data_IF_489164832372
#
_entry.id   IF_489164832372
#
_cell.length_a   1.000
_cell.length_b   1.000
_cell.length_c   1.000
_cell.angle_alpha   90.00
_cell.angle_beta   90.00
_cell.angle_gamma   90.00
#
_symmetry.space_group_name_H-M   'P 1'
#
loop_
_entity.id
_entity.type
_entity.pdbx_description
1 polymer ?
#
# COMPACT_ATOMS: atom_id res chain seq x y z
N UNK A 1 4.16 -15.04 -35.28
CA UNK A 1 4.13 -13.91 -33.79
C UNK A 1 4.65 -12.87 -33.92
N UNK A 2 3.98 -11.71 -34.24
CA UNK A 2 3.76 -10.14 -34.60
C UNK A 2 3.00 -9.53 -34.98
N UNK A 3 1.54 -10.19 -33.91
CA UNK A 3 0.47 -8.92 -34.27
C UNK A 3 -0.50 -8.74 -32.69
N UNK A 4 0.21 -9.46 -31.58
CA UNK A 4 -0.73 -9.40 -30.48
C UNK A 4 0.18 -8.16 -29.75
N UNK A 5 1.33 -7.93 -30.21
CA UNK A 5 2.05 -6.89 -29.44
C UNK A 5 1.87 -5.51 -29.58
N UNK A 6 1.35 -5.42 -31.15
CA UNK A 6 0.94 -4.09 -31.52
C UNK A 6 -0.22 -3.59 -31.18
N UNK A 7 -1.42 -4.19 -30.77
CA UNK A 7 -2.57 -4.15 -30.19
C UNK A 7 -2.56 -3.72 -28.92
N UNK A 8 -1.36 -4.08 -28.27
CA UNK A 8 -1.20 -3.55 -26.17
C UNK A 8 -0.72 -2.05 -27.03
N UNK A 9 0.25 -2.00 -27.35
CA UNK A 9 1.32 -0.57 -27.79
C UNK A 9 0.05 0.45 -28.64
N UNK A 10 -0.80 0.28 -29.45
CA UNK A 10 -1.72 0.84 -30.53
C UNK A 10 -2.97 1.36 -29.31
N UNK A 11 -3.72 1.00 -28.41
CA UNK A 11 -4.38 1.20 -27.26
C UNK A 11 -3.63 2.29 -26.57
N UNK A 12 -2.57 2.09 -25.97
CA UNK A 12 -1.72 3.54 -25.28
C UNK A 12 -1.39 4.68 -26.31
N UNK A 13 -1.05 4.45 -27.71
CA UNK A 13 -0.77 5.26 -28.76
C UNK A 13 -2.06 6.03 -29.46
N UNK A 14 -3.25 5.48 -29.34
CA UNK A 14 -4.72 6.01 -29.97
C UNK A 14 -5.17 6.69 -28.70
N UNK A 15 -4.32 6.14 -27.09
CA UNK A 15 -4.86 6.92 -26.22
C UNK A 15 -4.12 8.70 -25.96
N UNK A 16 -2.65 8.88 -26.70
CA UNK A 16 -1.37 9.40 -26.66
C UNK A 16 -2.15 9.96 -27.84
N UNK A 17 -2.72 9.99 -28.65
CA UNK A 17 -2.96 10.71 -30.23
C UNK A 17 -4.13 12.03 -30.31
N UNK A 18 -5.03 11.05 -29.74
CA UNK A 18 -6.43 11.56 -28.88
C UNK A 18 -6.51 12.97 -28.30
N UNK A 19 -5.22 12.44 -27.41
CA UNK A 19 -5.16 13.66 -26.40
C UNK A 19 -4.29 15.33 -26.99
N UNK A 20 -3.60 14.85 -27.64
CA UNK A 20 -2.81 16.08 -28.14
C UNK A 20 -3.43 16.56 -29.60
N UNK A 21 -4.51 17.89 -29.02
CA UNK A 21 -4.93 18.55 -29.77
C UNK A 21 -6.41 19.37 -29.41
N UNK A 22 -6.21 20.39 -27.81
CA UNK A 22 -7.37 21.46 -28.38
C UNK A 22 -6.38 22.46 -27.12
N UNK A 23 -6.04 23.51 -27.73
CA UNK A 23 -5.43 24.12 -26.81
C UNK A 23 -4.48 24.88 -28.01
N UNK A 24 -4.77 26.02 -28.28
CA UNK A 24 -3.46 26.88 -28.80
C UNK A 24 -2.94 28.61 -27.50
N UNK A 25 -2.00 28.23 -27.11
CA UNK A 25 -1.93 29.55 -26.11
C UNK A 25 -1.06 30.46 -27.47
N UNK A 26 -1.62 31.67 -27.59
CA UNK A 26 -0.45 32.75 -28.07
C UNK A 26 -0.77 33.54 -26.94
N UNK A 27 1.26 34.42 -27.50
CA UNK A 27 1.28 35.34 -26.21
C UNK A 27 1.46 36.76 -27.11
N UNK A 28 1.11 37.86 -26.67
CA UNK A 28 1.08 38.92 -27.21
C UNK A 28 1.98 39.62 -25.95
N UNK A 29 3.50 40.59 -26.56
CA UNK A 29 4.21 40.72 -25.79
C UNK A 29 4.41 42.33 -24.79
N UNK A 30 2.51 42.69 -24.71
CA UNK A 30 2.69 43.57 -24.29
C UNK A 30 2.42 44.06 -22.45
N UNK A 31 1.93 42.94 -21.71
CA UNK A 31 1.55 42.97 -20.78
C UNK A 31 1.70 42.40 -19.57
N UNK A 32 2.69 42.64 -18.54
CA UNK A 32 3.10 41.29 -17.81
C UNK A 32 2.50 41.33 -16.84
N UNK A 33 0.81 41.48 -16.29
CA UNK A 33 0.44 40.98 -15.29
C UNK A 33 -1.43 40.47 -15.37
N UNK A 34 -1.64 39.77 -16.44
CA UNK A 34 -3.17 39.31 -16.66
C UNK A 34 -2.82 38.25 -17.64
N UNK A 35 -3.51 37.05 -17.10
CA UNK A 35 -3.73 35.96 -17.87
C UNK A 35 -5.36 36.19 -18.41
N UNK A 36 -5.94 36.23 -19.13
CA UNK A 36 -7.02 35.91 -19.66
C UNK A 36 -7.11 34.34 -20.39
N UNK A 37 -8.03 34.13 -19.83
CA UNK A 37 -8.85 32.20 -20.35
C UNK A 37 -10.60 32.66 -21.04
N UNK A 38 -10.03 32.69 -22.47
CA UNK A 38 -11.13 32.80 -23.15
C UNK A 38 -12.13 31.43 -23.36
N UNK A 39 -12.85 31.26 -23.32
CA UNK A 39 -13.94 30.02 -23.01
C UNK A 39 -14.63 30.00 -24.13
N UNK A 40 -14.60 29.82 -25.87
CA UNK A 40 -15.21 30.14 -26.80
C UNK A 40 -16.68 29.11 -26.63
N UNK A 41 -17.45 29.34 -26.17
CA UNK A 41 -18.70 28.63 -26.62
C UNK A 41 -19.45 29.15 -27.27
N UNK A 42 -19.99 28.55 -28.48
CA UNK A 42 -21.47 28.94 -28.83
C UNK A 42 -22.31 27.61 -29.76
N UNK A 43 -22.82 26.81 -29.45
CA UNK A 43 -23.98 26.34 -30.55
C UNK A 43 -25.22 26.47 -29.64
N UNK A 44 -25.97 27.71 -29.85
CA UNK A 44 -27.68 27.23 -29.45
C UNK A 44 -27.90 26.76 -30.82
N UNK A 45 -28.64 26.12 -30.57
CA UNK A 45 -30.14 25.39 -31.49
C UNK A 45 -31.25 25.48 -30.28
N UNK A 46 -32.17 25.93 -30.29
CA UNK A 46 -33.50 26.19 -29.84
C UNK A 46 -34.86 24.88 -30.29
N UNK A 47 -35.07 24.52 -29.35
CA UNK A 47 -36.56 23.71 -28.97
C UNK A 47 -36.98 22.62 -30.15
N UNK A 48 -37.50 21.53 -29.46
CA UNK A 48 -38.91 21.66 -28.95
C UNK A 48 -39.19 19.89 -28.71
N UNK A 49 -40.13 19.75 -27.62
CA UNK A 49 -40.60 18.40 -26.94
C UNK A 49 -40.40 17.08 -26.53
N UNK A 50 -40.02 16.77 -25.70
CA UNK A 50 -40.13 15.30 -25.21
C UNK A 50 -39.66 14.87 -24.02
N UNK A 51 -39.57 14.51 -22.78
CA UNK A 51 -39.16 14.17 -22.10
C UNK A 51 -39.03 12.77 -21.79
N UNK A 52 -37.56 12.07 -22.04
CA UNK A 52 -37.75 10.98 -22.44
C UNK A 52 -36.90 10.61 -20.78
N UNK A 53 -37.28 9.74 -20.02
CA UNK A 53 -36.70 9.75 -18.57
C UNK A 53 -35.37 8.57 -19.20
N UNK A 54 -34.19 8.69 -18.89
CA UNK A 54 -33.32 8.28 -19.00
C UNK A 54 -33.04 7.30 -17.76
N UNK A 55 -32.78 6.13 -18.46
CA UNK A 55 -32.79 5.34 -16.49
C UNK A 55 -31.56 5.61 -16.51
N UNK A 56 -31.21 6.27 -15.28
CA UNK A 56 -30.16 6.11 -14.61
C UNK A 56 -29.52 4.57 -13.99
N UNK A 57 -28.42 4.09 -14.34
CA UNK A 57 -28.17 2.51 -13.82
C UNK A 57 -28.02 2.78 -12.48
N UNK A 58 -28.77 2.06 -11.51
CA UNK A 58 -29.42 2.32 -10.38
C UNK A 58 -28.27 0.82 -9.67
N UNK A 59 -27.18 1.04 -9.80
CA UNK A 59 -26.08 0.24 -8.94
C UNK A 59 -26.16 0.40 -7.69
N UNK A 60 -26.18 -0.79 -7.06
CA UNK A 60 -26.97 -1.09 -5.79
C UNK A 60 -25.94 -0.37 -4.45
N UNK A 61 -26.18 0.50 -3.87
CA UNK A 61 -24.98 1.40 -2.57
C UNK A 61 -24.28 -0.24 -1.82
N UNK A 62 -23.52 -0.22 -1.79
CA UNK A 62 -22.85 -1.28 -1.77
C UNK A 62 -21.87 -0.85 -0.56
N UNK A 63 -22.63 -1.57 0.62
CA UNK A 63 -22.21 -1.28 1.95
C UNK A 63 -21.01 -2.09 2.44
N UNK A 64 -19.91 -1.18 2.57
CA UNK A 64 -18.77 -1.92 2.94
C UNK A 64 -18.76 -2.84 4.42
N UNK A 65 -19.98 -2.56 5.43
CA UNK A 65 -19.92 -3.69 6.77
C UNK A 65 -20.84 -5.20 6.17
N UNK A 66 -21.37 -4.91 4.80
CA UNK A 66 -22.10 -6.75 4.13
C UNK A 66 -20.99 -7.33 3.90
N UNK A 67 -19.79 -6.89 3.59
CA UNK A 67 -18.41 -7.64 3.25
C UNK A 67 -18.33 -8.69 4.39
N UNK A 68 -18.55 -8.53 5.36
CA UNK A 68 -18.18 -9.30 6.66
C UNK A 68 -19.06 -10.49 6.78
N UNK A 69 -20.29 -10.29 6.56
CA UNK A 69 -21.57 -11.19 6.76
C UNK A 69 -21.19 -12.46 5.79
N UNK A 70 -20.39 -13.23 6.40
CA UNK A 70 -20.80 -14.52 6.04
C UNK A 70 -20.18 -15.73 7.29
N UNK A 71 -21.25 -15.71 8.64
CA UNK A 71 -20.71 -16.28 9.28
C UNK A 71 -22.63 -16.56 9.52
N UNK A 72 -23.16 -17.71 8.96
CA UNK A 72 -24.54 -18.38 9.20
C UNK A 72 -24.50 -18.37 10.70
N UNK A 73 -25.24 -17.61 11.50
CA UNK A 73 -26.41 -17.73 12.36
C UNK A 73 -27.52 -17.23 12.04
N UNK A 74 -28.72 -17.79 11.35
CA UNK A 74 -30.14 -16.54 11.67
C UNK A 74 -30.55 -16.13 13.35
N UNK A 75 -30.69 -15.26 13.06
CA UNK A 75 -31.19 -14.62 14.18
C UNK A 75 -32.13 -12.92 13.60
N UNK A 76 -33.72 -13.25 13.35
CA UNK A 76 -34.32 -12.51 12.86
C UNK A 76 -34.09 -11.22 14.41
N UNK A 77 -33.81 -9.77 13.48
CA UNK A 77 -34.25 -8.56 14.14
C UNK A 77 -35.31 -7.84 13.11
N UNK A 78 -36.67 -7.17 13.34
CA UNK A 78 -37.37 -6.51 12.79
C UNK A 78 -36.99 -5.31 12.55
N UNK A 79 -36.92 -4.99 11.97
CA UNK A 79 -36.73 -2.91 11.29
C UNK A 79 -37.20 -1.84 12.14
N UNK A 80 -36.35 -1.62 12.67
CA UNK A 80 -36.73 0.04 13.15
C UNK A 80 -35.52 1.36 12.34
N UNK A 81 -35.99 1.61 11.98
CA UNK A 81 -35.59 3.75 11.85
C UNK A 81 -34.43 3.87 11.19
N UNK A 82 -34.08 4.69 10.13
CA UNK A 82 -33.66 5.06 9.34
C UNK A 82 -33.34 6.78 10.34
N UNK A 83 -32.39 7.24 10.87
CA UNK A 83 -31.91 9.02 11.29
C UNK A 83 -30.20 8.78 11.42
N UNK A 84 -29.72 9.38 10.06
CA UNK A 84 -28.31 10.12 10.37
C UNK A 84 -28.80 11.02 11.74
N UNK A 85 -27.50 10.69 12.39
CA UNK A 85 -26.68 12.36 12.95
C UNK A 85 -24.92 11.43 13.43
N UNK A 86 -24.43 12.43 13.11
CA UNK A 86 -22.65 12.57 13.34
C UNK A 86 -22.35 11.92 14.84
N UNK A 87 -22.10 10.91 15.56
CA UNK A 87 -21.10 10.85 17.00
C UNK A 87 -20.19 9.88 16.53
N UNK A 88 -19.16 10.43 16.75
CA UNK A 88 -17.97 9.63 17.10
C UNK A 88 -18.26 9.30 18.41
N UNK A 89 -18.25 7.98 19.13
CA UNK A 89 -17.88 7.71 20.01
C UNK A 89 -18.14 6.35 20.46
N UNK A 90 -17.46 5.51 19.66
CA UNK A 90 -17.59 3.74 19.43
C UNK A 90 -16.40 3.01 20.19
N UNK A 91 -17.09 3.15 21.89
CA UNK A 91 -16.74 1.75 22.57
C UNK A 91 -15.17 1.34 22.70
N UNK A 92 -14.48 1.45 23.97
CA UNK A 92 -13.69 0.93 24.72
C UNK A 92 -14.58 0.33 25.74
N UNK A 93 -14.93 -0.68 25.60
CA UNK A 93 -15.22 -2.23 26.36
C UNK A 93 -15.12 -3.11 26.24
N UNK A 94 -13.73 -3.87 26.61
CA UNK A 94 -13.38 -5.20 26.98
C UNK A 94 -13.03 -5.30 28.20
N UNK A 95 -12.99 -4.98 29.37
CA UNK A 95 -11.93 -5.27 30.36
C UNK A 95 -12.86 -6.49 30.99
N UNK A 96 -12.48 -7.46 30.74
CA UNK A 96 -13.06 -8.88 31.68
C UNK A 96 -12.10 -8.36 33.29
N UNK A 97 -12.52 -8.16 34.20
CA UNK A 97 -12.40 -7.85 35.04
C UNK A 97 -12.22 -9.27 36.36
N UNK A 98 -11.36 -9.45 37.23
CA UNK A 98 -11.65 -10.92 37.71
C UNK A 98 -12.79 -11.64 37.83
N UNK A 99 -12.77 -12.94 38.35
CA UNK A 99 -13.14 -13.58 39.15
C UNK A 99 -12.57 -14.32 39.25
N UNK A 100 -12.24 -14.89 40.62
CA UNK A 100 -11.28 -15.84 41.05
C UNK A 100 -11.27 -17.46 40.97
N UNK A 101 -10.91 -18.33 40.00
CA UNK A 101 -10.28 -19.29 40.32
C UNK A 101 -8.91 -19.44 40.51
N UNK A 102 -8.53 -20.27 41.47
CA UNK A 102 -6.98 -20.82 41.94
C UNK A 102 -6.87 -21.74 40.72
N UNK A 103 -6.23 -21.41 39.70
CA UNK A 103 -5.79 -22.77 38.55
C UNK A 103 -4.38 -22.44 38.37
N UNK A 104 -3.54 -23.90 39.17
CA UNK A 104 -1.85 -23.81 39.10
C UNK A 104 -1.53 -23.49 37.73
N UNK A 105 -0.59 -22.22 37.90
CA UNK A 105 0.23 -21.11 37.29
C UNK A 105 0.99 -22.46 36.24
N UNK A 106 0.71 -22.80 35.51
CA UNK A 106 1.30 -23.47 33.92
C UNK A 106 1.56 -22.51 32.64
N UNK A 107 1.14 -21.12 32.61
CA UNK A 107 0.50 -20.84 31.55
C UNK A 107 1.37 -19.16 31.58
N UNK A 108 2.36 -18.60 32.65
CA UNK A 108 3.07 -17.59 32.77
C UNK A 108 4.42 -17.95 31.83
N UNK A 109 5.02 -19.27 32.30
CA UNK A 109 6.44 -19.54 31.63
C UNK A 109 6.11 -19.49 30.08
N UNK A 110 5.34 -19.80 29.48
CA UNK A 110 5.35 -19.51 27.94
C UNK A 110 4.87 -17.88 27.62
N UNK A 111 4.52 -17.01 27.83
CA UNK A 111 4.20 -15.93 27.65
C UNK A 111 5.39 -15.37 27.92
N UNK A 112 6.31 -15.71 28.85
CA UNK A 112 8.03 -14.92 29.23
C UNK A 112 8.88 -15.32 27.44
N UNK A 113 8.66 -17.02 27.60
CA UNK A 113 9.48 -17.19 26.35
C UNK A 113 8.90 -16.91 25.30
N UNK A 114 8.16 -16.83 25.00
CA UNK A 114 7.39 -15.76 23.56
C UNK A 114 8.15 -14.50 23.06
N UNK A 115 7.85 -13.72 24.65
CA UNK A 115 8.17 -12.64 24.72
C UNK A 115 9.63 -12.36 24.65
N UNK A 116 10.47 -13.49 25.11
CA UNK A 116 12.08 -13.65 25.20
C UNK A 116 12.47 -13.48 23.67
N UNK A 117 11.44 -14.64 22.49
CA UNK A 117 12.58 -14.97 21.45
C UNK A 117 11.88 -13.75 20.67
N UNK A 118 10.48 -12.88 21.16
CA UNK A 118 10.09 -11.43 20.13
C UNK A 118 11.53 -10.48 20.79
N UNK A 119 12.12 -10.61 21.54
CA UNK A 119 12.95 -9.51 21.60
C UNK A 119 14.60 -10.18 21.44
N UNK A 120 14.46 -11.47 21.28
CA UNK A 120 15.86 -11.77 20.45
C UNK A 120 15.73 -11.66 19.16
N UNK A 121 14.37 -11.85 18.39
CA UNK A 121 14.23 -11.60 16.73
C UNK A 121 14.58 -9.91 16.49
N UNK A 122 14.08 -8.99 17.89
CA UNK A 122 14.25 -7.58 17.62
C UNK A 122 15.52 -6.95 17.69
N UNK A 123 16.82 -7.85 18.36
CA UNK A 123 18.40 -8.04 17.84
C UNK A 123 19.10 -7.90 16.70
N UNK A 124 18.11 -8.67 16.03
CA UNK A 124 18.49 -9.01 14.56
C UNK A 124 17.09 -7.89 13.64
N UNK A 125 17.05 -7.07 13.79
CA UNK A 125 15.91 -6.48 13.36
C UNK A 125 16.30 -5.77 11.78
N UNK A 126 17.56 -5.57 11.81
CA UNK A 126 18.18 -4.61 10.39
C UNK A 126 18.72 -5.80 9.17
N UNK A 127 18.55 -7.06 9.50
CA UNK A 127 18.63 -7.81 8.49
C UNK A 127 18.09 -8.45 7.72
N UNK A 128 18.07 -8.28 6.53
CA UNK A 128 17.23 -7.99 5.09
C UNK A 128 16.06 -9.66 5.06
N UNK A 129 16.70 -10.72 5.92
CA UNK A 129 15.85 -11.87 6.63
C UNK A 129 14.97 -11.89 7.54
N UNK A 130 14.88 -10.68 8.04
CA UNK A 130 13.81 -10.61 9.19
C UNK A 130 12.11 -11.51 8.86
N UNK A 131 11.97 -12.65 10.09
CA UNK A 131 10.96 -12.96 9.31
C UNK A 131 9.74 -12.15 10.32
N UNK A 132 8.76 -11.79 9.43
CA UNK A 132 7.29 -10.38 10.16
C UNK A 132 6.38 -11.42 10.35
N UNK A 133 6.61 -12.56 9.66
CA UNK A 133 5.17 -13.59 10.00
C UNK A 133 5.72 -13.94 11.29
N UNK A 134 6.70 -14.49 11.59
CA UNK A 134 7.21 -14.92 13.02
C UNK A 134 7.24 -14.41 14.24
N UNK A 135 7.67 -12.79 13.69
CA UNK A 135 7.29 -12.16 15.10
C UNK A 135 5.86 -11.41 14.90
N UNK A 136 4.88 -11.71 14.14
CA UNK A 136 3.58 -10.92 14.51
C UNK A 136 3.17 -12.59 14.78
N UNK A 137 3.70 -13.71 14.86
CA UNK A 137 2.50 -14.28 15.65
C UNK A 137 3.76 -14.70 17.38
N UNK A 138 4.53 -14.61 17.41
CA UNK A 138 5.05 -14.32 18.87
C UNK A 138 4.91 -13.28 19.78
N UNK A 139 4.21 -12.20 18.96
CA UNK A 139 3.97 -10.93 19.47
C UNK A 139 2.11 -10.78 19.53
N UNK A 140 1.53 -11.89 19.05
CA UNK A 140 0.10 -11.83 18.87
C UNK A 140 -0.62 -10.86 18.30
N UNK A 141 -0.37 -10.77 17.36
CA UNK A 141 -0.62 -9.57 16.27
C UNK A 141 -0.34 -8.51 16.76
N UNK A 142 1.14 -7.94 17.27
CA UNK A 142 1.22 -7.06 17.99
C UNK A 142 2.68 -6.22 17.20
N UNK A 143 3.07 -6.79 15.88
CA UNK A 143 4.29 -6.76 15.35
C UNK A 143 4.25 -5.18 15.12
N UNK A 144 3.57 -4.55 14.67
CA UNK A 144 4.16 -3.10 14.09
C UNK A 144 3.74 -2.62 15.38
N UNK A 145 3.46 -2.59 16.35
CA UNK A 145 3.79 -1.63 17.65
C UNK A 145 5.09 -1.94 17.98
N UNK A 146 5.42 -3.36 18.14
CA UNK A 146 6.92 -3.45 19.15
C UNK A 146 7.65 -3.67 17.87
N UNK A 147 8.01 -3.77 16.57
CA UNK A 147 8.71 -2.89 15.77
C UNK A 147 8.98 -1.85 15.61
N UNK A 148 8.16 -1.07 15.48
CA UNK A 148 8.08 0.46 15.93
C UNK A 148 8.74 0.98 16.97
N UNK A 149 8.31 0.77 17.91
CA UNK A 149 8.78 1.06 19.52
C UNK A 149 10.07 0.62 19.54
N UNK A 150 10.56 -0.69 19.06
CA UNK A 150 11.92 -0.70 18.94
C UNK A 150 12.51 0.08 18.40
N UNK A 151 12.30 0.68 17.25
CA UNK A 151 13.10 1.12 16.34
C UNK A 151 13.27 2.37 16.91
N UNK A 152 11.92 3.50 17.29
CA UNK A 152 12.13 4.74 18.17
C UNK A 152 13.16 4.76 19.04
N UNK A 153 13.71 3.69 19.42
CA UNK A 153 14.49 3.49 20.78
C UNK A 153 15.91 3.25 20.01
N UNK A 154 15.86 2.35 19.32
CA UNK A 154 16.82 2.08 18.50
C UNK A 154 17.37 3.43 17.85
N UNK A 155 17.18 4.29 17.19
CA UNK A 155 17.47 5.45 16.54
C UNK A 155 17.36 6.62 17.83
N UNK A 156 17.49 6.60 18.64
CA UNK A 156 17.14 7.48 19.72
C UNK A 156 16.68 8.61 19.67
N UNK A 157 15.07 8.48 18.87
CA UNK A 157 14.36 9.23 18.72
C UNK A 157 13.26 9.29 20.00
N UNK A 158 13.10 8.91 20.78
CA UNK A 158 12.46 9.11 21.96
C UNK A 158 13.33 10.12 23.13
N UNK A 159 14.66 9.77 23.03
CA UNK A 159 15.61 11.17 23.84
C UNK A 159 15.69 12.51 23.19
N UNK A 160 15.65 12.32 21.57
CA UNK A 160 16.06 13.42 20.92
C UNK A 160 14.99 14.24 21.07
N UNK A 161 13.77 13.88 20.45
CA UNK A 161 12.17 14.94 20.56
C UNK A 161 11.53 15.04 21.77
N UNK A 162 12.23 14.20 22.96
CA UNK A 162 11.43 14.08 24.41
C UNK A 162 10.28 13.42 24.53
N UNK A 163 9.84 12.83 23.67
CA UNK A 163 8.84 11.77 23.81
C UNK A 163 8.06 11.16 24.55
N UNK A 164 7.11 11.08 25.41
CA UNK A 164 6.37 10.82 26.14
C UNK A 164 5.89 9.16 25.13
N UNK A 165 6.72 7.61 26.08
CA UNK A 165 6.50 6.53 25.48
C UNK A 165 5.21 6.25 25.99
N UNK A 166 3.98 6.54 26.83
CA UNK A 166 2.92 6.33 27.14
C UNK A 166 2.44 6.67 26.02
N UNK A 167 2.46 8.44 25.11
CA UNK A 167 1.81 8.68 23.81
C UNK A 167 2.01 7.85 22.70
N UNK A 168 3.17 7.70 22.98
CA UNK A 168 3.86 6.73 21.38
C UNK A 168 3.72 5.22 21.45
N UNK A 169 3.62 5.11 22.65
CA UNK A 169 2.38 3.24 22.70
C UNK A 169 1.28 3.76 22.28
N UNK A 170 0.58 4.23 22.95
CA UNK A 170 -1.02 4.50 21.98
C UNK A 170 -1.43 4.93 20.97
N UNK A 171 -0.35 5.89 20.27
CA UNK A 171 0.02 5.91 19.00
C UNK A 171 0.37 5.37 18.01
N UNK A 172 0.77 4.26 18.20
CA UNK A 172 1.52 3.36 17.86
C UNK A 172 0.26 1.91 17.66
N UNK A 173 -0.28 1.75 19.04
CA UNK A 173 -1.60 0.78 18.94
C UNK A 173 -2.86 1.80 18.22
N UNK A 174 -2.93 2.80 18.04
CA UNK A 174 -4.08 3.12 17.51
C UNK A 174 -3.91 3.31 16.09
N UNK A 175 -2.36 3.31 15.43
CA UNK A 175 -2.24 3.18 13.55
C UNK A 175 -2.79 1.54 13.90
N UNK A 176 -1.77 0.76 14.64
CA UNK A 176 -2.19 -1.26 14.10
C UNK A 176 -3.54 -1.52 14.18
N UNK A 177 -4.22 -0.81 15.27
CA UNK A 177 -5.55 -0.96 15.42
C UNK A 177 -6.76 -0.74 14.05
N UNK A 178 -6.22 0.19 13.62
CA UNK A 178 -6.73 1.36 12.36
C UNK A 178 -5.93 0.38 11.02
N UNK A 179 -5.28 -0.38 11.08
CA UNK A 179 -5.20 -1.55 9.95
C UNK A 179 -6.49 -2.35 9.71
N UNK A 180 -7.44 -3.16 8.78
CA UNK A 180 -7.75 -4.35 8.57
C UNK A 180 -7.50 -5.33 8.42
N UNK A 181 -7.23 -6.01 9.58
CA UNK A 181 -6.89 -7.64 9.78
C UNK A 181 -7.48 -8.25 9.27
N UNK A 182 -8.64 -8.45 8.86
CA UNK A 182 -9.02 -9.13 7.73
C UNK A 182 -8.53 -9.18 6.77
N UNK A 183 -8.00 -8.11 5.52
CA UNK A 183 -7.11 -7.93 4.71
C UNK A 183 -6.32 -9.43 4.54
N UNK A 184 -6.06 -10.21 3.47
CA UNK A 184 -5.04 -11.04 3.29
C UNK A 184 -3.66 -10.21 3.35
N UNK A 185 -3.65 -8.93 2.84
CA UNK A 185 -2.37 -8.36 2.12
C UNK A 185 -2.27 -7.00 2.97
N UNK A 186 -3.18 -5.52 2.85
CA UNK A 186 -3.29 -4.36 3.47
C UNK A 186 -3.89 -4.36 4.45
N UNK A 187 -2.58 -4.91 5.57
CA UNK A 187 -2.75 -4.98 6.83
C UNK A 187 -1.53 -4.92 7.68
N UNK A 188 -1.62 -4.43 8.94
CA UNK A 188 -0.95 -4.02 9.77
C UNK A 188 0.53 -4.76 10.03
N UNK A 189 0.83 -6.01 9.32
CA UNK A 189 1.70 -6.86 9.29
C UNK A 189 2.67 -6.50 7.89
N UNK A 190 1.75 -6.19 7.00
CA UNK A 190 2.44 -5.56 6.07
C UNK A 190 3.15 -4.24 6.39
N UNK A 191 2.55 -3.43 7.04
CA UNK A 191 2.93 -2.24 7.44
C UNK A 191 4.21 -2.16 8.41
N UNK A 192 4.30 -3.63 9.39
CA UNK A 192 5.53 -3.59 9.88
C UNK A 192 6.53 -3.61 8.96
N UNK A 193 6.39 -4.77 8.09
CA UNK A 193 7.32 -5.72 6.90
C UNK A 193 7.79 -4.22 6.21
N UNK A 194 7.15 -3.15 6.32
CA UNK A 194 7.58 -2.04 5.40
C UNK A 194 8.30 -1.36 6.34
N UNK A 195 8.04 -1.13 7.20
CA UNK A 195 8.48 -0.15 8.19
C UNK A 195 10.12 -0.81 8.76
N UNK A 196 10.12 -2.35 8.24
CA UNK A 196 11.83 -2.83 9.07
C UNK A 196 12.06 -2.59 7.38
N UNK A 197 11.42 -2.60 6.20
CA UNK A 197 12.50 -2.40 5.50
C UNK A 197 13.11 -0.76 4.88
N UNK A 198 12.51 -0.10 5.48
CA UNK A 198 12.80 1.35 5.27
C UNK A 198 13.65 1.47 6.22
N UNK A 199 13.88 0.81 7.39
CA UNK A 199 14.82 0.72 8.50
C UNK A 199 16.26 0.09 7.40
N UNK A 200 16.25 -0.82 7.23
CA UNK A 200 17.81 -1.56 6.39
C UNK A 200 17.72 -0.65 5.08
N UNK A 201 17.21 0.44 4.71
CA UNK A 201 17.26 1.73 3.88
C UNK A 201 17.94 2.52 4.05
N UNK A 202 17.41 3.15 5.68
CA UNK A 202 17.95 4.12 6.76
C UNK A 202 19.67 3.42 6.83
N UNK A 203 19.65 2.87 7.10
CA UNK A 203 21.16 1.97 7.04
C UNK A 203 21.90 2.19 6.03
N UNK A 204 21.40 2.31 4.92
CA UNK A 204 22.25 2.45 4.13
C UNK A 204 23.49 3.31 3.86
N UNK A 205 24.79 3.50 3.48
CA UNK A 205 25.92 4.48 3.61
C UNK A 205 25.63 5.70 3.10
N UNK A 206 24.90 6.14 2.33
CA UNK A 206 24.19 7.09 1.60
C UNK A 206 23.42 8.27 2.50
N UNK A 207 22.14 7.31 2.99
CA UNK A 207 21.46 7.83 3.82
C UNK A 207 21.53 7.59 5.50
N UNK A 208 22.31 6.98 5.89
CA UNK A 208 22.79 6.66 7.26
C UNK A 208 23.47 8.29 7.51
N UNK A 209 24.56 8.07 6.40
CA UNK A 209 25.47 9.63 6.64
C UNK A 209 25.17 10.95 6.30
N UNK A 210 23.82 11.10 5.83
CA UNK A 210 22.47 12.21 5.53
C UNK A 210 21.33 12.71 6.50
N UNK A 211 20.86 11.85 6.54
CA UNK A 211 19.63 11.66 7.53
C UNK A 211 19.56 12.27 8.74
N UNK A 212 18.58 13.35 8.86
CA UNK A 212 18.64 13.45 10.56
C UNK A 212 17.42 12.81 11.08
N UNK A 213 17.87 13.16 12.57
CA UNK A 213 16.75 12.17 13.39
C UNK A 213 15.22 12.59 12.81
N UNK A 214 15.39 13.85 12.45
CA UNK A 214 13.87 13.87 11.81
C UNK A 214 13.72 13.36 10.52
N UNK A 215 14.12 13.01 9.62
CA UNK A 215 14.00 12.50 8.37
C UNK A 215 13.67 10.79 9.29
N UNK A 216 14.71 10.49 9.78
CA UNK A 216 14.19 9.03 10.51
C UNK A 216 12.83 9.14 10.93
N UNK A 217 12.77 10.04 11.90
CA UNK A 217 11.12 9.90 12.30
C UNK A 217 10.09 10.28 11.68
N UNK A 218 10.12 11.06 10.61
CA UNK A 218 9.03 10.82 9.43
C UNK A 218 9.31 9.83 8.26
N UNK A 219 10.65 8.95 8.47
CA UNK A 219 10.30 8.14 7.57
C UNK A 219 9.66 6.61 7.94
N UNK A 220 9.79 6.44 9.46
CA UNK A 220 9.14 5.28 9.92
C UNK A 220 7.52 5.23 10.49
N UNK A 221 6.98 6.75 11.24
CA UNK A 221 5.77 6.91 10.99
C UNK A 221 5.23 7.07 9.46
N UNK A 222 5.63 7.27 8.41
CA UNK A 222 4.92 7.27 7.00
C UNK A 222 5.15 5.90 6.48
N UNK A 223 6.19 4.91 7.03
CA UNK A 223 5.96 3.63 6.52
C UNK A 223 5.82 2.66 7.25
N UNK A 224 4.88 3.00 8.66
CA UNK A 224 3.68 2.55 9.76
C UNK A 224 2.00 2.76 9.22
N UNK A 225 1.81 4.27 8.45
CA UNK A 225 1.19 4.51 8.18
C UNK A 225 0.70 4.43 6.79
N UNK A 226 1.39 3.97 5.82
CA UNK A 226 1.15 4.56 4.26
C UNK A 226 -0.26 3.89 3.60
N UNK A 227 -0.27 2.60 4.32
CA UNK A 227 -1.54 2.09 3.85
C UNK A 227 -2.94 1.99 4.95
N UNK A 228 -3.04 3.24 6.02
CA UNK A 228 -3.61 3.16 7.36
C UNK A 228 -5.19 3.03 6.66
N UNK A 229 -6.02 2.07 7.54
CA UNK A 229 -7.66 1.90 7.07
C UNK A 229 -7.63 1.46 5.55
N UNK A 230 -6.92 0.60 5.04
CA UNK A 230 -7.19 0.13 3.16
C UNK A 230 -8.17 -0.27 3.62
N UNK A 231 -8.99 -0.18 2.46
CA UNK A 231 -10.45 -1.12 2.24
C UNK A 231 -10.18 -2.09 1.53
N UNK A 232 -9.23 -2.88 1.20
CA UNK A 232 -9.04 -4.11 0.46
C UNK A 232 -9.31 -4.06 -0.89
N UNK A 233 -9.25 -3.07 -1.54
CA UNK A 233 -9.74 -2.71 -2.95
C UNK A 233 -9.12 -1.37 -3.40
N UNK A 234 -8.78 -1.23 -4.90
CA UNK A 234 -8.01 -0.55 -5.17
C UNK A 234 -8.51 0.81 -5.24
N UNK A 235 -8.13 1.73 -6.38
CA UNK A 235 -8.48 2.90 -6.60
C UNK A 235 -9.66 2.86 -8.09
N UNK A 236 -9.58 1.82 -8.82
CA UNK A 236 -10.85 1.99 -10.03
C UNK A 236 -11.41 1.41 -9.13
N UNK A 237 -11.47 0.43 -8.63
CA UNK A 237 -12.92 0.23 -7.78
C UNK A 237 -14.00 0.75 -7.26
N UNK A 238 -13.09 1.49 -6.37
CA UNK A 238 -13.57 3.13 -5.41
C UNK A 238 -14.54 3.72 -6.48
N UNK A 239 -13.79 4.76 -7.43
CA UNK A 239 -14.19 5.48 -8.03
C UNK A 239 -15.68 4.60 -9.24
N UNK A 240 -15.33 3.53 -9.79
CA UNK A 240 -16.47 2.88 -10.40
C UNK A 240 -17.64 2.61 -9.25
N UNK A 241 -17.46 2.42 -8.04
CA UNK A 241 -18.55 2.41 -7.38
C UNK A 241 -19.11 3.58 -6.57
N UNK A 242 -18.23 5.01 -7.09
CA UNK A 242 -19.44 5.81 -6.44
C UNK A 242 -18.65 5.81 -4.79
N UNK A 243 -17.43 5.23 -4.33
CA UNK A 243 -17.27 5.50 -3.08
C UNK A 243 -17.13 6.67 -2.37
N UNK A 244 -17.57 7.31 -1.21
CA UNK A 244 -17.26 8.52 -1.23
C UNK A 244 -16.09 9.36 -0.92
N UNK A 245 -15.06 7.90 -0.82
CA UNK A 245 -13.27 8.36 -0.62
C UNK A 245 -12.90 8.89 -2.00
N UNK A 246 -13.60 8.48 -3.02
CA UNK A 246 -13.27 8.75 -4.41
C UNK A 246 -13.75 10.18 -4.88
N UNK A 247 -14.86 10.60 -4.25
CA UNK A 247 -15.54 12.01 -4.13
C UNK A 247 -14.88 12.70 -3.47
N UNK A 248 -14.48 12.69 -1.95
CA UNK A 248 -13.25 13.16 -1.40
C UNK A 248 -12.24 13.77 -1.70
N UNK A 249 -11.57 12.92 -2.38
CA UNK A 249 -10.41 13.22 -3.32
C UNK A 249 -10.17 12.90 -4.59
N UNK A 250 -11.20 13.13 -5.30
CA UNK A 250 -11.24 13.50 -6.35
C UNK A 250 -11.00 12.50 -7.59
N UNK A 251 -11.09 11.25 -7.06
CA UNK A 251 -10.38 10.77 -8.25
C UNK A 251 -8.57 10.41 -8.46
N UNK A 252 -8.04 11.14 -7.29
CA UNK A 252 -6.34 11.43 -7.65
C UNK A 252 -6.01 10.67 -6.35
N UNK A 253 -4.87 9.70 -6.38
CA UNK A 253 -4.42 9.48 -5.40
C UNK A 253 -5.33 8.87 -4.24
N UNK A 254 -6.14 8.51 -4.52
CA UNK A 254 -7.89 8.15 -3.69
C UNK A 254 -6.93 7.40 -2.14
N UNK A 255 -6.59 6.53 -2.19
CA UNK A 255 -5.85 5.38 -1.14
C UNK A 255 -5.06 6.11 -0.55
N UNK A 256 -3.76 6.52 -1.53
CA UNK A 256 -2.99 7.72 -0.90
C UNK A 256 -3.00 8.78 -0.25
N UNK A 257 -3.99 9.71 -0.53
CA UNK A 257 -4.84 10.21 0.50
C UNK A 257 -5.31 10.35 1.50
N UNK A 258 -6.30 9.39 1.35
CA UNK A 258 -6.87 8.56 2.66
C UNK A 258 -5.92 8.42 3.84
N UNK A 259 -5.33 7.47 3.56
CA UNK A 259 -4.04 6.90 4.57
C UNK A 259 -3.12 7.98 4.90
N UNK A 260 -2.60 9.08 4.34
CA UNK A 260 -2.13 10.35 4.67
C UNK A 260 -3.37 10.91 5.71
N UNK A 261 -4.01 11.44 5.22
CA UNK A 261 -5.44 12.16 5.84
C UNK A 261 -5.69 11.23 7.69
N UNK A 262 -5.58 10.12 7.49
CA UNK A 262 -6.09 9.11 9.08
C UNK A 262 -4.76 9.00 9.69
N UNK A 263 -3.61 8.99 8.89
CA UNK A 263 -2.17 9.37 9.30
C UNK A 263 -1.92 10.63 10.50
N UNK A 264 -2.87 11.80 10.01
CA UNK A 264 -2.77 13.17 10.23
C UNK A 264 -3.57 13.06 11.92
N UNK A 265 -4.92 12.54 11.45
CA UNK A 265 -5.97 12.24 12.56
C UNK A 265 -5.12 11.95 13.46
N UNK A 266 -4.50 10.10 13.37
CA UNK A 266 -3.61 9.75 14.90
C UNK A 266 -2.77 10.55 15.30
N UNK A 267 -1.51 11.00 14.43
CA UNK A 267 -0.87 12.11 15.16
C UNK A 267 -1.31 13.33 15.92
N UNK A 268 -2.49 13.89 15.62
CA UNK A 268 -3.45 15.20 16.39
C UNK A 268 -4.07 14.25 17.91
N UNK A 269 -4.78 13.46 17.81
CA UNK A 269 -5.54 12.74 18.49
C UNK A 269 -4.47 12.47 19.64
N UNK A 270 -3.42 12.11 19.27
CA UNK A 270 -2.24 10.96 20.27
C UNK A 270 -1.80 12.14 20.95
N UNK A 271 -1.64 13.32 20.48
CA UNK A 271 -0.79 14.35 21.16
C UNK A 271 0.42 14.34 21.32
N UNK A 272 1.01 13.08 20.89
CA UNK A 272 2.53 12.72 20.59
C UNK A 272 3.91 13.57 20.30
N UNK A 273 2.81 14.74 19.74
CA UNK A 273 3.99 15.63 19.48
C UNK A 273 3.24 17.04 20.22
N UNK A 274 2.49 17.35 20.82
CA UNK A 274 1.79 18.53 21.42
C UNK A 274 2.27 19.73 22.20
N UNK A 275 3.77 19.25 22.23
CA UNK A 275 4.85 19.77 22.62
C UNK A 275 5.67 20.79 22.18
N UNK A 276 5.89 19.92 20.46
CA UNK A 276 5.99 20.78 19.50
C UNK A 276 5.66 22.36 19.31
N UNK A 277 6.33 23.36 18.43
CA UNK A 277 5.84 24.35 17.62
C UNK A 277 4.84 23.65 16.74
N UNK A 278 3.68 24.70 16.31
CA UNK A 278 2.64 24.12 15.27
C UNK A 278 3.34 24.17 13.93
N UNK A 279 4.24 25.01 13.42
CA UNK A 279 4.96 24.78 12.57
C UNK A 279 5.39 23.62 12.27
N UNK A 280 6.50 23.15 12.78
CA UNK A 280 7.10 21.67 12.93
C UNK A 280 5.96 20.57 12.54
N UNK A 281 4.37 20.89 13.61
CA UNK A 281 3.80 19.98 13.78
C UNK A 281 2.84 19.79 11.98
N UNK A 282 2.48 20.85 11.63
CA UNK A 282 2.00 21.27 9.85
C UNK A 282 3.42 20.83 8.96
N UNK A 283 4.67 21.00 8.59
CA UNK A 283 5.91 20.39 8.47
C UNK A 283 6.46 18.61 8.27
N UNK A 284 5.86 18.61 9.34
CA UNK A 284 5.26 17.18 9.73
C UNK A 284 4.36 15.86 9.23
N UNK A 285 3.15 17.10 8.86
CA UNK A 285 1.85 16.60 8.17
C UNK A 285 2.45 16.21 6.40
N UNK A 286 3.00 17.54 6.26
CA UNK A 286 3.40 17.71 4.91
C UNK A 286 4.14 16.66 4.03
N UNK A 287 5.01 16.55 4.96
CA UNK A 287 6.40 15.92 4.48
C UNK A 287 5.92 14.10 4.63
N UNK A 288 5.20 13.46 5.69
CA UNK A 288 4.60 12.62 5.89
C UNK A 288 3.98 12.10 4.41
N UNK A 289 2.87 13.31 4.47
CA UNK A 289 1.97 12.95 2.97
C UNK A 289 2.79 13.17 1.33
N UNK A 290 3.72 13.64 1.55
CA UNK A 290 4.72 13.76 0.66
C UNK A 290 5.43 11.93 0.11
N UNK A 291 5.56 11.45 1.50
CA UNK A 291 6.30 10.26 1.61
C UNK A 291 4.85 9.14 1.31
N UNK A 292 4.07 9.25 1.80
CA UNK A 292 3.33 8.74 1.64
C UNK A 292 2.05 8.23 0.04
N UNK A 293 2.03 9.96 -0.37
CA UNK A 293 1.84 10.07 -1.72
C UNK A 293 2.95 9.26 -2.60
N UNK A 294 3.52 9.39 -2.40
CA UNK A 294 4.36 8.45 -3.15
C UNK A 294 4.65 6.95 -4.21
N UNK A 295 4.28 6.24 -2.79
CA UNK A 295 3.75 5.01 -3.26
C UNK A 295 2.67 4.77 -3.76
N UNK A 296 1.56 5.66 -4.08
CA UNK A 296 0.69 5.35 -5.26
C UNK A 296 1.41 5.07 -6.02
N UNK A 297 1.19 3.35 -6.48
CA UNK A 297 1.99 2.70 -7.48
C UNK A 297 1.70 3.29 -9.45
N UNK A 298 0.44 4.11 -9.69
CA UNK A 298 -0.01 4.29 -10.67
C UNK A 298 1.13 5.46 -11.24
N UNK A 299 1.70 6.22 -10.14
CA UNK A 299 2.38 7.48 -10.78
C UNK A 299 4.20 7.20 -10.47
N UNK A 300 4.02 5.88 -10.17
CA UNK A 300 5.68 4.85 -10.58
C UNK A 300 6.50 6.00 -11.38
N UNK A 301 6.40 5.95 -12.65
CA UNK A 301 7.19 5.97 -13.79
C UNK A 301 7.18 7.63 -13.24
N UNK A 302 6.41 8.49 -12.79
CA UNK A 302 6.77 9.80 -12.58
C UNK A 302 7.85 10.05 -11.51
N UNK A 303 8.30 9.42 -10.67
CA UNK A 303 8.82 9.37 -9.68
C UNK A 303 10.20 8.41 -10.26
N UNK A 304 10.27 7.73 -10.92
CA UNK A 304 10.94 6.69 -12.02
C UNK A 304 12.14 7.38 -12.11
N UNK A 305 11.23 8.34 -13.37
CA UNK A 305 11.92 9.03 -14.66
C UNK A 305 12.54 10.64 -13.59
N UNK A 306 11.88 10.91 -12.80
CA UNK A 306 12.59 12.28 -11.90
C UNK A 306 14.08 11.55 -11.26
N UNK A 307 13.90 10.53 -10.71
CA UNK A 307 14.89 10.24 -9.84
C UNK A 307 16.02 9.27 -11.09
N UNK A 308 15.66 8.56 -11.92
CA UNK A 308 16.59 8.42 -12.69
C UNK A 308 17.42 9.84 -13.50
N UNK A 309 16.72 10.56 -13.77
CA UNK A 309 17.04 11.86 -14.21
C UNK A 309 18.30 12.59 -13.47
N UNK A 310 18.09 12.43 -12.05
CA UNK A 310 18.62 12.66 -11.30
C UNK A 310 19.96 12.14 -10.95
N UNK A 311 20.09 10.97 -11.25
CA UNK A 311 21.22 9.40 -11.11
C UNK A 311 21.74 9.91 -12.43
N UNK A 312 21.40 9.98 -13.77
CA UNK A 312 21.67 10.36 -15.05
C UNK A 312 22.84 11.77 -14.79
N UNK A 313 22.23 12.70 -14.34
CA UNK A 313 22.85 14.01 -13.80
C UNK A 313 24.40 13.84 -12.93
N UNK A 314 24.02 13.16 -12.06
CA UNK A 314 24.99 13.65 -10.95
C UNK A 314 24.65 14.62 -10.11
N UNK A 315 23.31 14.72 -10.16
CA UNK A 315 22.99 16.07 -9.73
C UNK A 315 22.46 15.76 -7.71
N UNK A 316 22.08 14.77 -7.53
CA UNK A 316 21.68 14.53 -6.08
C UNK A 316 22.74 15.07 -4.90
N UNK A 317 22.45 16.11 -4.41
CA UNK A 317 23.27 16.82 -3.14
C UNK A 317 21.57 16.14 -2.12
N UNK A 318 22.61 14.82 -0.69
CA UNK A 318 21.89 14.79 -0.05
C UNK A 318 22.22 15.45 1.17
N UNK A 319 22.72 16.63 1.26
CA UNK A 319 22.81 17.90 2.16
C UNK A 319 21.55 18.52 2.11
N UNK A 320 21.12 18.85 0.52
CA UNK A 320 19.68 19.47 0.65
C UNK A 320 18.27 18.58 0.62
N UNK A 321 17.93 19.55 1.40
CA UNK A 321 16.50 18.64 1.79
C UNK A 321 15.43 17.97 1.41
N UNK A 322 15.09 18.84 -0.25
CA UNK A 322 14.34 18.09 -0.97
C UNK A 322 14.95 16.79 -1.63
N UNK A 323 16.15 17.00 -2.46
CA UNK A 323 17.05 15.89 -2.73
C UNK A 323 16.75 14.41 -1.49
N UNK A 324 17.14 15.25 -0.34
CA UNK A 324 17.12 13.95 0.16
C UNK A 324 15.51 13.49 0.55
N UNK A 325 14.49 14.26 0.26
CA UNK A 325 13.52 13.78 1.05
C UNK A 325 12.72 12.78 -0.64
N UNK A 326 13.14 13.72 -1.73
CA UNK A 326 13.18 12.72 -2.71
C UNK A 326 13.72 11.22 -2.89
N UNK A 327 14.75 11.12 -2.01
CA UNK A 327 15.53 9.81 -2.02
C UNK A 327 14.76 9.27 -0.64
N UNK A 328 14.23 9.29 0.40
CA UNK A 328 13.29 8.49 1.03
C UNK A 328 12.15 8.52 0.44
N UNK A 329 11.25 9.17 -0.39
CA UNK A 329 10.21 8.79 -1.28
C UNK A 329 10.62 7.81 -1.73
N UNK A 330 11.68 7.48 -2.70
CA UNK A 330 12.14 6.32 -3.69
C UNK A 330 12.40 5.07 -2.51
N UNK A 331 13.10 5.10 -1.36
CA UNK A 331 13.04 4.00 -0.59
C UNK A 331 11.94 3.96 0.44
N UNK A 332 10.81 4.33 0.39
CA UNK A 332 9.71 4.01 0.79
C UNK A 332 9.22 3.51 0.07
N UNK A 333 9.01 3.76 -1.69
CA UNK A 333 8.67 2.98 -2.44
C UNK A 333 9.16 1.80 -3.05
N UNK A 334 10.70 1.51 -2.68
CA UNK A 334 11.22 0.41 -2.78
C UNK A 334 10.61 -0.66 -1.63
N UNK A 335 10.72 0.15 -0.12
CA UNK A 335 10.12 -0.99 1.03
C UNK A 335 8.77 -1.21 0.92
N UNK A 336 7.79 -0.63 -0.04
CA UNK A 336 6.39 -0.86 -0.10
C UNK A 336 6.36 -2.51 -0.41
N UNK A 337 7.33 -2.13 -2.43
CA UNK A 337 7.04 -2.98 -3.50
C UNK A 337 8.46 -4.25 -3.50
N UNK A 338 8.79 -4.16 -1.94
CA UNK A 338 10.13 -5.00 -1.75
C UNK A 338 9.75 -6.44 -1.56
N UNK A 339 8.85 -7.20 -2.08
CA UNK A 339 8.31 -8.33 -1.38
C UNK A 339 9.17 -9.62 -2.19
N UNK A 340 9.32 -9.20 -3.45
CA UNK A 340 10.39 -10.31 -4.00
C UNK A 340 11.13 -10.23 -4.37
N UNK A 341 11.50 -9.20 -3.54
CA UNK A 341 13.65 -8.67 -3.16
C UNK A 341 13.63 -10.06 -1.79
N UNK A 342 12.73 -10.27 -0.82
CA UNK A 342 12.87 -11.15 0.27
C UNK A 342 13.25 -13.02 -0.62
N UNK A 343 13.98 -13.17 0.59
CA UNK A 343 13.86 -14.54 0.48
C UNK A 343 12.69 -15.24 -0.22
N UNK A 344 12.89 -16.67 -1.16
CA UNK A 344 11.72 -16.91 -1.75
C UNK A 344 10.53 -17.28 -0.61
N UNK A 345 10.94 -18.09 0.81
CA UNK A 345 9.71 -18.62 1.81
C UNK A 345 8.68 -16.98 2.10
N UNK A 346 9.87 -15.88 2.25
CA UNK A 346 8.55 -14.74 2.52
C UNK A 346 7.98 -14.21 1.11
N UNK A 347 8.83 -14.19 0.14
CA UNK A 347 8.36 -13.72 -1.02
C UNK A 347 6.88 -14.44 -1.75
N UNK A 348 6.84 -15.84 -1.18
CA UNK A 348 5.98 -16.39 -1.35
C UNK A 348 4.72 -16.52 -0.84
N UNK A 349 4.43 -15.98 0.61
CA UNK A 349 4.01 -15.76 1.50
C UNK A 349 3.33 -14.91 1.01
N UNK A 350 4.13 -13.27 0.80
CA UNK A 350 2.97 -12.54 0.61
C UNK A 350 2.77 -12.08 -1.12
N UNK A 351 3.23 -13.06 -1.78
CA UNK A 351 2.26 -13.34 -3.68
C UNK A 351 0.82 -13.77 -3.19
N UNK A 352 0.90 -15.09 -2.23
CA UNK A 352 -0.20 -15.65 -1.98
C UNK A 352 -1.25 -14.52 -1.42
N UNK A 353 -0.76 -13.87 -0.48
CA UNK A 353 -1.85 -13.11 0.26
C UNK A 353 -1.80 -11.74 -0.66
N UNK A 354 -1.38 -11.35 -1.44
CA UNK A 354 -1.52 -10.54 -2.22
C UNK A 354 -2.63 -10.41 -3.79
N UNK A 355 -2.15 -11.68 -3.91
CA UNK A 355 -3.19 -12.10 -4.51
C UNK A 355 -4.41 -12.74 -4.44
N UNK A 356 -4.30 -13.35 -3.13
CA UNK A 356 -5.74 -13.41 -2.19
C UNK A 356 -6.69 -12.57 -2.26
N UNK A 357 -6.06 -11.39 -1.94
CA UNK A 357 -6.85 -9.74 -1.69
C UNK A 357 -7.15 -9.57 -3.24
N UNK A 358 -6.70 -9.73 -4.42
CA UNK A 358 -6.67 -9.21 -5.91
C UNK A 358 -8.31 -10.27 -6.07
N UNK A 359 -7.74 -11.21 -6.05
CA UNK A 359 -9.00 -12.35 -6.43
C UNK A 359 -10.17 -12.17 -5.43
N UNK A 360 -10.11 -11.92 -4.54
CA UNK A 360 -11.10 -12.01 -3.51
C UNK A 360 -12.54 -10.17 -3.94
N UNK A 361 -11.06 -8.92 -4.25
CA UNK A 361 -12.19 -7.98 -5.00
C UNK A 361 -12.57 -8.72 -6.48
N UNK A 362 -11.75 -9.41 -7.29
CA UNK A 362 -12.69 -10.01 -8.52
C UNK A 362 -14.12 -10.52 -8.47
N UNK A 363 -13.57 -11.31 -7.23
CA UNK A 363 -14.99 -12.29 -6.97
C UNK A 363 -16.39 -11.25 -6.81
N UNK A 364 -16.01 -10.24 -6.26
CA UNK A 364 -17.00 -9.11 -5.44
C UNK A 364 -17.70 -8.21 -7.08
N UNK A 365 -16.20 -7.83 -7.64
CA UNK A 365 -16.52 -7.51 -9.42
C UNK A 365 -17.55 -8.34 -10.31
N UNK A 366 -17.13 -9.71 -9.73
CA UNK A 366 -17.79 -10.57 -10.93
C UNK A 366 -19.18 -10.67 -9.92
N UNK A 367 -19.81 -10.70 -9.22
CA UNK A 367 -20.68 -10.79 -7.91
C UNK A 367 -21.78 -9.98 -8.66
N UNK A 368 -21.03 -8.61 -8.49
CA UNK A 368 -21.99 -7.61 -8.73
C UNK A 368 -22.07 -6.89 -9.91
N UNK A 369 -21.66 -7.70 -11.39
CA UNK A 369 -21.50 -6.79 -12.45
C UNK A 369 -20.48 -5.75 -12.48
N UNK A 370 -19.27 -5.64 -12.18
CA UNK A 370 -18.97 -4.46 -11.95
C UNK A 370 -17.72 -4.27 -12.99
N UNK A 371 -17.44 -5.20 -14.07
CA UNK A 371 -16.68 -5.97 -15.02
C UNK A 371 -14.93 -6.02 -14.05
N UNK A 372 -14.72 -7.34 -14.12
CA UNK A 372 -13.73 -7.44 -13.21
C UNK A 372 -12.32 -7.09 -13.80
N UNK A 373 -11.43 -6.31 -12.53
CA UNK A 373 -10.46 -5.13 -12.63
C UNK A 373 -9.28 -6.00 -13.54
N UNK A 374 -8.55 -5.78 -13.97
CA UNK A 374 -6.86 -6.45 -14.01
C UNK A 374 -6.27 -7.06 -13.20
N UNK A 375 -5.66 -8.65 -13.20
CA UNK A 375 -4.74 -9.01 -12.13
C UNK A 375 -6.10 -9.75 -10.85
N UNK A 376 -7.44 -9.38 -11.12
CA UNK A 376 -8.52 -9.87 -10.01
C UNK A 376 -9.46 -10.83 -10.59
N UNK A 377 -9.07 -11.53 -12.13
CA UNK A 377 -10.12 -12.71 -12.43
C UNK A 377 -9.10 -13.88 -11.93
N UNK A 378 -9.18 -14.77 -10.94
CA UNK A 378 -8.99 -15.83 -10.60
C UNK A 378 -8.92 -17.68 -11.25
N UNK A 379 -9.90 -16.99 -12.57
CA UNK A 379 -10.16 -17.97 -13.91
C UNK A 379 -9.23 -17.90 -14.92
N UNK A 380 -8.92 -16.57 -15.10
CA UNK A 380 -7.98 -16.35 -16.21
C UNK A 380 -6.66 -15.53 -15.74
N UNK A 381 -6.31 -15.68 -14.44
CA UNK A 381 -4.98 -14.53 -14.16
C UNK A 381 -4.21 -16.16 -13.21
N UNK A 382 -3.39 -16.52 -13.47
CA UNK A 382 -2.17 -17.17 -12.71
C UNK A 382 -1.66 -16.24 -11.16
N UNK A 383 -1.21 -16.49 -10.33
CA UNK A 383 -0.46 -15.99 -9.34
C UNK A 383 1.26 -16.31 -9.89
N UNK A 384 1.31 -16.90 -10.54
CA UNK A 384 2.89 -16.75 -11.33
C UNK A 384 3.22 -15.79 -12.40
N UNK A 385 2.14 -15.64 -13.21
CA UNK A 385 1.85 -14.87 -14.17
C UNK A 385 1.58 -13.31 -13.88
N UNK A 386 1.02 -13.22 -12.73
CA UNK A 386 0.79 -12.12 -12.05
C UNK A 386 2.36 -11.67 -11.44
N UNK A 387 2.90 -12.28 -10.45
CA UNK A 387 4.15 -11.97 -10.21
C UNK A 387 5.31 -12.05 -10.73
N UNK A 388 5.07 -12.73 -12.01
CA UNK A 388 6.15 -12.44 -13.32
C UNK A 388 6.44 -11.33 -14.07
N UNK A 389 4.94 -10.98 -14.06
CA UNK A 389 4.56 -9.44 -14.24
C UNK A 389 5.03 -8.37 -13.83
N UNK A 390 4.74 -8.06 -12.72
CA UNK A 390 4.60 -7.63 -11.21
C UNK A 390 6.73 -7.32 -11.29
N UNK A 391 7.05 -8.28 -11.47
CA UNK A 391 8.95 -8.03 -11.08
C UNK A 391 9.13 -7.35 -12.29
N UNK A 392 8.75 -7.68 -13.52
CA UNK A 392 9.38 -7.19 -14.86
C UNK A 392 9.39 -5.51 -14.88
N UNK A 393 8.00 -5.70 -14.21
CA UNK A 393 7.47 -4.07 -15.31
C UNK A 393 7.29 -3.20 -13.93
N UNK A 394 7.50 -3.43 -12.54
CA UNK A 394 7.83 -2.48 -11.27
C UNK A 394 8.70 -2.78 -10.55
N UNK A 395 8.80 -3.87 -10.13
CA UNK A 395 10.20 -4.19 -9.45
C UNK A 395 11.39 -4.45 -9.91
N UNK A 396 11.90 -4.65 -11.19
CA UNK A 396 12.99 -4.73 -11.76
C UNK A 396 13.41 -3.25 -11.74
N UNK A 397 12.59 -2.39 -12.83
CA UNK A 397 13.32 -1.21 -12.72
C UNK A 397 13.63 -0.02 -11.55
N UNK A 398 12.50 -0.12 -10.53
CA UNK A 398 12.70 0.71 -9.34
C UNK A 398 13.98 -0.29 -8.54
N UNK A 399 14.40 -1.29 -8.41
CA UNK A 399 15.34 -1.65 -7.82
C UNK A 399 17.02 -1.61 -8.55
N UNK A 400 16.81 -1.30 -9.97
CA UNK A 400 17.98 -0.85 -10.71
C UNK A 400 18.40 0.19 -10.41
N UNK A 401 17.54 1.46 -10.65
CA UNK A 401 17.47 2.40 -9.96
C UNK A 401 18.19 2.67 -9.03
N UNK A 402 17.48 2.17 -7.69
CA UNK A 402 17.72 2.01 -6.40
C UNK A 402 19.08 1.44 -6.36
N UNK A 403 19.53 0.47 -6.75
CA UNK A 403 21.06 -0.21 -6.99
C UNK A 403 22.02 0.52 -7.68
N UNK A 404 21.73 1.79 -8.82
CA UNK A 404 22.56 2.73 -8.94
C UNK A 404 22.51 3.77 -8.09
N UNK A 405 21.77 4.42 -7.42
CA UNK A 405 21.91 5.04 -6.29
C UNK A 405 23.08 4.54 -5.00
N UNK A 406 22.38 3.52 -4.99
CA UNK A 406 23.03 2.64 -3.48
C UNK A 406 23.60 1.15 -3.82
N UNK A 407 24.82 1.41 -4.47
CA UNK A 407 25.59 -0.32 -4.93
C UNK A 407 26.26 -0.73 -3.92
N UNK A 408 25.33 -0.77 -2.90
CA UNK A 408 26.08 -1.75 -1.97
C UNK A 408 25.63 -3.36 -2.01
N UNK A 409 26.07 -4.33 -1.13
CA UNK A 409 25.84 -5.68 -1.11
C UNK A 409 23.93 -5.91 -1.14
N UNK A 410 23.31 -4.96 -0.29
CA UNK A 410 21.60 -4.79 -0.26
C UNK A 410 21.14 -4.92 -1.66
N UNK A 411 21.52 -4.15 -2.15
CA UNK A 411 20.92 -4.45 -3.56
C UNK A 411 21.34 -5.13 -4.25
N UNK A 412 22.31 -5.52 -4.46
CA UNK A 412 22.88 -7.00 -4.89
C UNK A 412 21.75 -8.15 -4.61
N UNK A 413 21.92 -8.18 -3.21
CA UNK A 413 20.80 -8.77 -2.46
C UNK A 413 19.69 -9.09 -2.88
N UNK A 414 18.72 -7.92 -3.06
CA UNK A 414 17.62 -7.68 -3.49
C UNK A 414 17.16 -7.95 -4.93
N UNK A 415 18.37 -7.18 -5.74
CA UNK A 415 17.74 -7.85 -7.29
C UNK A 415 18.82 -9.51 -7.42
N UNK A 416 19.48 -9.87 -6.55
CA UNK A 416 19.40 -11.19 -6.87
C UNK A 416 17.99 -12.06 -6.20
N UNK A 417 17.56 -11.66 -5.40
CA UNK A 417 16.42 -12.61 -5.06
C UNK A 417 15.11 -12.05 -5.90
N UNK A 418 14.87 -10.89 -6.67
CA UNK A 418 13.90 -11.14 -7.41
C UNK A 418 14.21 -11.71 -8.72
N UNK A 419 15.60 -12.03 -9.16
CA UNK A 419 15.86 -12.93 -10.34
C UNK A 419 15.43 -14.87 -9.88
N UNK A 420 15.96 -14.99 -8.59
CA UNK A 420 16.00 -16.58 -8.43
C UNK A 420 14.55 -16.66 -8.01
N UNK A 421 13.36 -15.41 -7.62
CA UNK A 421 12.06 -15.84 -7.23
C UNK A 421 11.19 -15.80 -7.84
N UNK A 422 11.47 -14.98 -9.40
CA UNK A 422 10.99 -15.25 -10.76
C UNK A 422 11.20 -16.22 -11.58
N UNK A 423 12.71 -16.05 -11.82
CA UNK A 423 12.76 -18.27 -12.07
C UNK A 423 11.95 -19.49 -11.33
N UNK A 424 12.15 -19.44 -10.04
CA UNK A 424 10.78 -19.98 -8.95
C UNK A 424 9.83 -20.14 -9.85
N UNK A 425 9.07 -19.21 -10.11
CA UNK A 425 7.93 -18.60 -10.39
C UNK A 425 7.40 -19.12 -11.79
N UNK A 426 8.55 -19.02 -13.19
CA UNK A 426 8.18 -19.36 -14.09
C UNK A 426 8.59 -21.25 -13.97
N UNK A 427 9.21 -21.88 -13.42
CA UNK A 427 9.50 -23.34 -12.99
C UNK A 427 8.03 -24.05 -12.61
N UNK A 428 7.59 -23.26 -11.54
CA UNK A 428 6.04 -23.71 -11.63
C UNK A 428 5.03 -23.56 -12.73
N UNK A 429 5.01 -22.67 -13.73
CA UNK A 429 3.94 -22.68 -14.69
C UNK A 429 4.34 -23.58 -15.53
N UNK A 430 5.91 -23.99 -15.31
CA UNK A 430 6.36 -25.28 -16.31
C UNK A 430 5.94 -26.74 -15.98
N UNK A 431 5.73 -26.86 -14.49
CA UNK A 431 5.23 -28.01 -13.80
C UNK A 431 3.67 -28.11 -13.90
N UNK A 432 2.91 -27.32 -13.98
CA UNK A 432 1.22 -27.17 -13.99
C UNK A 432 1.00 -27.53 -15.42
N UNK A 433 1.92 -26.95 -16.61
CA UNK A 433 1.95 -27.43 -17.59
C UNK A 433 1.72 -28.88 -18.47
N UNK A 434 3.11 -29.35 -17.50
CA UNK A 434 3.23 -30.87 -17.84
C UNK A 434 2.89 -31.36 -17.18
N UNK A 435 1.70 -31.37 -15.89
CA UNK A 435 1.18 -32.12 -15.61
C UNK A 435 -0.72 -32.22 -15.97
N UNK A 436 -0.84 -31.22 -16.70
CA UNK A 436 -2.30 -30.91 -17.28
C UNK A 436 -1.67 -31.84 -18.73
N UNK A 437 -0.76 -32.09 -19.47
CA UNK A 437 -0.79 -32.30 -20.51
C UNK A 437 -0.58 -33.87 -20.58
N UNK A 438 -0.09 -34.63 -19.03
CA UNK A 438 -0.14 -35.86 -18.95
C UNK A 438 -1.50 -36.15 -18.19
N UNK A 439 -2.26 -35.38 -18.37
CA UNK A 439 -3.62 -35.70 -17.61
C UNK A 439 -4.53 -36.13 -18.93
N UNK A 440 -4.35 -35.02 -19.80
CA UNK A 440 -4.98 -34.34 -20.88
C UNK A 440 -4.71 -36.11 -21.63
N UNK A 441 -3.50 -36.29 -21.71
CA UNK A 441 -3.25 -37.59 -22.42
C UNK A 441 -3.79 -39.23 -22.10
N UNK A 442 -3.91 -38.90 -20.52
CA UNK A 442 -4.63 -40.43 -19.68
C UNK A 442 -6.00 -40.66 -19.92
N UNK A 443 -6.62 -39.08 -19.95
CA UNK A 443 -7.96 -38.93 -20.20
C UNK A 443 -8.18 -39.44 -22.20
N UNK A 444 -7.57 -39.25 -22.97
CA UNK A 444 -7.61 -39.40 -23.80
C UNK A 444 -7.32 -40.80 -24.49
N UNK A 445 -6.20 -41.55 -23.29
CA UNK A 445 -6.13 -43.30 -23.46
C UNK A 445 -7.07 -44.05 -23.04
N UNK A 446 -8.02 -43.26 -21.64
CA UNK A 446 -9.11 -44.23 -21.51
C UNK A 446 -10.63 -43.88 -22.47
N UNK A 447 -10.85 -42.63 -22.83
CA UNK A 447 -11.66 -42.78 -24.25
C UNK A 447 -11.64 -43.45 -25.13
N UNK A 448 -10.42 -44.09 -25.46
CA UNK A 448 -10.21 -45.22 -26.42
C UNK A 448 -10.65 -46.62 -25.87
N UNK A 449 -10.54 -46.87 -24.74
CA UNK A 449 -11.42 -48.23 -24.16
C UNK A 449 -12.39 -48.45 -23.82
#
# INVERSE_FOLDING_TARGET
MGITLIWCLALVLIKWIASKRRGAISYDSSDQTALYIRMLGDVRVRSRAGFESERRGSHPYIDFRIFHAQSEIEVSVSARNIRRLLSFQRYLRSSRFFRGTTVSNSLNILDDDYNGQAKCMLGKVGNWNFDIFLFDRLTNGNSLVSLTFHLFSLHGLIEYFHLDMMKLRRFLVMIQEDYHSQNPYHNAVHAADVTQAMHCYLKEPKLASSVTPWDVLLSLIAAATHDLDHPGVNQPFLIKTNHYLATLYKNTSVLENHHWRSAVGLLRESGLFSHMPLESRQQMETQIGALILATDISRQNEYLSLFRSHLDRGDLCLKDARHRHLVLQMALKCADICNPCRTWELSKQWSEKVTEEFFHQGDIEKKYHLGVSPLCDRHSESIANIQIGFMTYLVEPLFTEWARFSNTRLSQTMLGHVGLNKASWKGLQREQSSSEDTEATFEELNSQL
#
